data_IF_013964410378
#
_entry.id   IF_013964410378
#
_cell.length_a   1.000
_cell.length_b   1.000
_cell.length_c   1.000
_cell.angle_alpha   90.00
_cell.angle_beta   90.00
_cell.angle_gamma   90.00
#
_symmetry.space_group_name_H-M   'P 1'
#
loop_
_entity.id
_entity.type
_entity.pdbx_description
1 polymer ?
#
# COMPACT_ATOMS: atom_id res chain seq x y z
N UNK A 1 10.41 68.09 55.21
CA UNK A 1 10.98 68.50 54.31
C UNK A 1 11.61 67.20 53.51
N UNK A 2 11.38 67.59 52.32
CA UNK A 2 12.47 66.49 51.25
C UNK A 2 12.14 64.85 51.08
N UNK A 3 11.25 64.24 50.42
CA UNK A 3 11.18 63.28 49.49
C UNK A 3 13.19 62.90 49.55
N UNK A 4 12.82 61.42 49.42
CA UNK A 4 13.57 60.57 48.03
C UNK A 4 12.45 59.32 48.27
N UNK A 5 12.16 59.14 46.73
CA UNK A 5 11.66 57.66 46.51
C UNK A 5 12.94 56.86 46.40
N UNK A 6 13.01 55.73 46.48
CA UNK A 6 13.38 54.33 46.11
C UNK A 6 12.88 52.92 45.33
N UNK A 7 12.71 53.17 43.60
CA UNK A 7 11.82 52.45 43.74
C UNK A 7 13.18 51.02 43.43
N UNK A 8 12.73 49.71 43.70
CA UNK A 8 13.50 48.45 43.45
C UNK A 8 12.95 47.70 42.51
N UNK A 9 13.43 47.84 41.22
CA UNK A 9 13.01 46.94 40.36
C UNK A 9 14.29 45.95 40.17
N UNK A 10 13.79 44.55 40.31
CA UNK A 10 14.53 43.80 39.22
C UNK A 10 15.00 42.52 40.49
N UNK A 11 14.23 41.60 40.42
CA UNK A 11 14.50 39.97 39.72
C UNK A 11 13.39 39.11 39.05
N UNK A 12 12.90 39.11 38.20
CA UNK A 12 11.93 38.74 37.54
C UNK A 12 12.64 37.57 36.72
N UNK A 13 13.73 36.90 36.74
CA UNK A 13 14.51 36.34 35.80
C UNK A 13 14.13 34.56 36.47
N UNK A 14 13.45 34.40 37.13
CA UNK A 14 13.31 32.86 37.63
C UNK A 14 12.31 32.55 36.92
N UNK A 15 11.33 33.52 36.85
CA UNK A 15 9.78 32.53 36.20
C UNK A 15 10.03 32.66 34.34
N UNK A 16 10.52 32.74 33.89
CA UNK A 16 10.91 32.64 32.71
C UNK A 16 11.72 31.08 32.11
N UNK A 17 12.63 30.96 33.09
CA UNK A 17 13.03 29.44 32.79
C UNK A 17 12.72 27.92 32.72
N UNK A 18 11.33 28.23 33.77
CA UNK A 18 10.82 26.88 34.16
C UNK A 18 9.65 26.73 33.40
N UNK A 19 8.60 28.28 32.41
CA UNK A 19 7.76 27.64 30.95
C UNK A 19 8.37 27.35 30.15
N UNK A 20 9.78 27.81 30.11
CA UNK A 20 10.61 27.33 28.60
C UNK A 20 10.84 25.92 28.64
N UNK A 21 11.17 25.74 29.93
CA UNK A 21 11.25 23.37 30.21
C UNK A 21 10.40 23.00 30.02
N UNK A 22 9.10 23.74 30.49
CA UNK A 22 7.87 22.58 30.57
C UNK A 22 7.39 23.12 29.18
N UNK A 23 7.51 24.26 28.31
CA UNK A 23 6.81 23.93 26.99
C UNK A 23 7.63 23.70 25.48
N UNK A 24 9.10 24.00 25.84
CA UNK A 24 9.73 22.83 25.03
C UNK A 24 10.04 21.21 25.67
N UNK A 25 8.85 20.60 25.99
CA UNK A 25 8.54 19.54 25.36
C UNK A 25 8.17 19.38 24.28
N UNK A 26 9.56 19.52 23.37
CA UNK A 26 9.88 18.96 22.24
C UNK A 26 9.54 17.41 22.61
N UNK A 27 8.63 16.75 21.78
CA UNK A 27 8.53 15.59 22.01
C UNK A 27 9.80 15.26 20.70
N UNK A 28 10.81 14.98 21.37
CA UNK A 28 11.98 14.05 20.44
C UNK A 28 11.50 13.09 20.60
N UNK A 29 11.06 12.88 19.15
CA UNK A 29 10.56 11.80 18.47
C UNK A 29 12.00 10.82 18.33
N UNK A 30 11.90 9.33 19.23
CA UNK A 30 12.86 8.51 19.19
C UNK A 30 12.76 7.83 17.41
N UNK A 31 14.23 7.68 17.11
CA UNK A 31 14.42 7.03 15.48
C UNK A 31 13.70 5.85 15.90
N UNK A 32 12.58 6.05 14.71
CA UNK A 32 11.99 4.38 15.28
C UNK A 32 12.10 3.82 13.28
N UNK A 33 11.89 2.59 13.15
CA UNK A 33 12.60 2.17 11.68
C UNK A 33 11.61 0.83 11.83
N UNK A 34 11.19 0.56 10.41
CA UNK A 34 10.02 -0.80 10.07
C UNK A 34 11.36 -1.26 9.07
N UNK A 35 11.53 -2.55 9.27
CA UNK A 35 11.92 -2.94 7.79
C UNK A 35 11.32 -4.53 7.34
N UNK A 36 10.75 -4.38 5.77
CA UNK A 36 10.03 -5.20 5.61
C UNK A 36 10.59 -6.40 5.43
N UNK A 37 10.91 -7.18 6.05
CA UNK A 37 12.36 -8.26 6.32
C UNK A 37 11.17 -9.94 5.91
N UNK A 38 10.10 -9.79 5.87
CA UNK A 38 9.16 -10.90 5.68
C UNK A 38 8.99 -10.99 3.42
N UNK A 39 9.35 -9.51 2.72
CA UNK A 39 8.91 -9.25 1.46
C UNK A 39 10.30 -8.84 0.67
N UNK A 40 11.75 -9.70 1.30
CA UNK A 40 12.75 -9.29 0.34
C UNK A 40 12.93 -9.43 -1.15
N UNK A 41 13.68 -8.95 -1.90
CA UNK A 41 13.59 -9.02 -3.18
C UNK A 41 15.63 -9.79 -3.40
N UNK A 42 15.69 -11.00 -3.96
CA UNK A 42 17.24 -11.04 -4.40
C UNK A 42 17.38 -11.12 -5.94
N UNK A 43 18.00 -10.59 -6.53
CA UNK A 43 18.45 -10.15 -7.60
C UNK A 43 19.76 -11.49 -8.12
N UNK A 44 19.19 -12.99 -8.63
CA UNK A 44 20.17 -13.79 -8.58
C UNK A 44 21.37 -13.32 -9.86
N UNK A 45 21.37 -12.27 -10.65
CA UNK A 45 21.97 -12.16 -11.70
C UNK A 45 23.22 -11.24 -11.37
N UNK A 46 22.73 -10.12 -10.20
CA UNK A 46 23.57 -9.03 -9.41
C UNK A 46 24.10 -9.64 -7.93
N UNK A 47 23.92 -10.89 -7.82
CA UNK A 47 23.54 -11.66 -6.25
C UNK A 47 23.48 -10.42 -5.12
N UNK A 48 22.52 -9.97 -4.97
CA UNK A 48 22.00 -8.69 -4.48
C UNK A 48 20.55 -8.76 -3.93
N UNK A 49 20.66 -8.60 -2.48
CA UNK A 49 19.46 -8.85 -1.76
C UNK A 49 19.39 -7.01 -1.84
N UNK A 50 17.91 -6.86 -1.90
CA UNK A 50 17.14 -5.29 -1.50
C UNK A 50 16.05 -5.80 -0.46
N UNK A 51 16.10 -4.77 0.57
CA UNK A 51 15.39 -4.85 1.78
C UNK A 51 14.54 -3.05 1.79
N UNK A 52 13.37 -3.31 2.07
CA UNK A 52 12.60 -1.86 2.21
C UNK A 52 12.35 -1.42 3.33
N UNK A 53 12.22 -0.21 3.76
CA UNK A 53 11.98 0.13 4.88
C UNK A 53 11.46 1.40 5.20
N UNK A 54 11.36 1.88 6.45
CA UNK A 54 10.84 3.38 6.90
C UNK A 54 11.54 3.75 7.83
N UNK A 55 11.19 5.28 8.32
CA UNK A 55 11.92 5.90 9.67
C UNK A 55 10.68 7.11 9.75
N UNK A 56 10.69 7.31 10.82
CA UNK A 56 9.93 8.64 11.67
C UNK A 56 11.28 9.45 11.72
N UNK A 57 12.58 9.32 11.80
CA UNK A 57 14.08 10.13 11.68
C UNK A 57 14.99 9.68 10.75
N UNK A 58 14.99 10.07 9.93
CA UNK A 58 16.33 9.83 8.91
C UNK A 58 17.73 9.82 9.75
N UNK A 59 18.32 8.39 9.11
CA UNK A 59 19.63 7.72 9.50
C UNK A 59 20.77 8.29 8.47
N UNK A 60 22.20 8.38 8.92
CA UNK A 60 22.89 8.57 7.85
C UNK A 60 23.66 7.02 8.12
N UNK A 61 23.70 6.32 8.69
CA UNK A 61 24.46 4.86 8.56
C UNK A 61 23.66 3.94 9.10
N UNK A 62 24.04 2.53 8.66
CA UNK A 62 23.80 1.45 9.22
C UNK A 62 25.00 0.52 9.63
N UNK A 63 25.25 0.20 10.50
CA UNK A 63 25.94 -1.54 10.71
C UNK A 63 25.50 -2.40 10.70
N UNK A 64 26.02 -3.57 9.61
CA UNK A 64 25.20 -5.03 9.95
C UNK A 64 26.78 -5.89 10.07
N UNK A 65 26.66 -6.96 10.69
CA UNK A 65 27.87 -7.95 11.10
C UNK A 65 28.27 -8.58 9.70
N UNK A 66 29.34 -8.35 9.09
CA UNK A 66 29.93 -9.42 8.10
C UNK A 66 29.12 -8.85 6.68
N UNK A 67 28.94 -7.51 6.53
CA UNK A 67 28.01 -7.38 4.86
C UNK A 67 28.31 -6.08 4.98
N UNK A 68 28.58 -5.79 3.43
CA UNK A 68 28.58 -4.89 2.78
C UNK A 68 27.00 -4.14 1.66
N UNK A 69 27.40 -3.07 2.11
CA UNK A 69 25.73 -2.54 1.70
C UNK A 69 25.60 -1.15 0.88
N UNK A 70 24.68 -0.79 0.22
CA UNK A 70 24.54 0.45 -0.56
C UNK A 70 23.09 0.81 0.06
N UNK A 71 22.72 2.13 0.67
CA UNK A 71 21.54 2.83 1.31
C UNK A 71 21.00 3.85 0.29
N UNK A 72 19.92 3.42 0.23
CA UNK A 72 19.00 4.66 -0.61
C UNK A 72 18.03 5.25 -0.17
N UNK A 73 17.63 6.37 -0.08
CA UNK A 73 16.52 6.94 0.62
C UNK A 73 15.38 7.72 -0.59
N UNK A 74 14.42 7.66 -0.34
CA UNK A 74 13.11 8.28 -1.32
C UNK A 74 13.35 9.78 -0.69
N UNK A 75 13.27 10.70 -1.77
CA UNK A 75 13.55 11.95 -1.96
C UNK A 75 12.40 12.65 -1.11
N UNK A 76 10.97 12.05 -1.19
CA UNK A 76 9.25 12.65 -0.88
C UNK A 76 8.60 12.02 0.24
N UNK A 77 9.37 10.79 1.02
CA UNK A 77 9.21 10.54 1.86
C UNK A 77 9.76 9.45 2.96
N UNK A 78 9.52 9.08 3.89
CA UNK A 78 10.17 8.58 4.84
C UNK A 78 11.01 7.02 4.58
N UNK A 79 10.77 6.63 3.21
CA UNK A 79 10.93 5.57 2.87
C UNK A 79 12.62 4.91 2.51
N UNK A 80 13.32 4.02 2.19
CA UNK A 80 14.36 3.55 1.85
C UNK A 80 14.52 1.72 1.58
N UNK A 81 15.03 1.83 0.79
CA UNK A 81 15.85 0.20 0.62
C UNK A 81 17.40 0.20 0.87
N UNK A 82 17.99 -0.67 1.38
CA UNK A 82 19.13 -1.45 1.21
C UNK A 82 19.18 -2.43 0.38
N UNK A 83 20.20 -2.38 0.02
CA UNK A 83 21.24 -3.31 -1.13
C UNK A 83 22.54 -3.74 -0.60
N UNK A 84 22.33 -5.37 -0.30
CA UNK A 84 23.20 -6.21 0.02
C UNK A 84 23.93 -7.24 -0.49
N UNK A 85 25.01 -6.79 -0.67
CA UNK A 85 25.73 -8.10 -1.67
C UNK A 85 25.49 -9.80 -0.80
N UNK A 86 25.01 -10.29 -1.84
CA UNK A 86 24.61 -12.02 -1.04
C UNK A 86 22.88 -11.70 -0.83
N UNK A 87 22.77 -13.26 -1.09
CA UNK A 87 21.83 -13.52 -0.41
C UNK A 87 21.50 -14.01 1.14
N UNK A 88 21.26 -14.11 1.89
CA UNK A 88 21.56 -13.86 3.45
C UNK A 88 20.25 -14.18 3.99
N UNK A 89 19.58 -14.92 4.64
CA UNK A 89 18.21 -15.82 5.43
C UNK A 89 18.12 -14.92 6.99
N UNK A 90 19.30 -13.95 7.42
CA UNK A 90 19.56 -13.86 8.61
C UNK A 90 20.62 -12.17 8.61
N UNK A 91 20.51 -11.78 8.67
CA UNK A 91 21.75 -10.18 9.15
C UNK A 91 21.49 -9.87 10.65
N UNK A 92 22.95 -10.37 11.15
CA UNK A 92 23.32 -10.23 12.57
C UNK A 92 23.32 -8.73 12.91
N UNK A 93 23.11 -8.34 13.67
CA UNK A 93 23.05 -7.37 14.59
C UNK A 93 23.23 -6.11 14.06
N UNK A 94 21.85 -5.73 13.58
CA UNK A 94 21.40 -4.91 12.60
C UNK A 94 20.89 -3.35 12.97
N UNK A 95 21.67 -2.68 13.28
CA UNK A 95 21.94 -1.29 14.05
C UNK A 95 21.95 -0.19 13.07
N UNK A 96 20.38 1.16 13.36
CA UNK A 96 20.65 2.25 12.68
C UNK A 96 21.09 2.92 13.44
N UNK A 97 21.81 4.17 12.96
CA UNK A 97 22.18 5.24 13.52
C UNK A 97 22.39 6.49 13.05
N UNK A 98 22.06 7.39 13.90
CA UNK A 98 21.89 8.78 13.64
C UNK A 98 22.33 9.63 14.82
N UNK A 99 23.62 9.85 14.35
CA UNK A 99 24.70 11.35 15.27
C UNK A 99 24.18 10.74 16.95
N UNK A 100 23.55 11.14 17.42
CA UNK A 100 23.51 10.98 19.21
C UNK A 100 22.31 9.77 19.58
N UNK A 101 21.76 8.72 18.74
CA UNK A 101 20.89 7.98 18.39
C UNK A 101 21.14 6.79 17.75
N UNK A 102 20.85 5.43 18.85
CA UNK A 102 20.55 4.17 17.61
C UNK A 102 19.87 3.15 17.96
N UNK A 103 18.60 2.78 16.79
CA UNK A 103 18.26 2.21 17.00
C UNK A 103 18.61 0.59 16.54
N UNK A 104 18.68 -0.59 17.40
CA UNK A 104 19.06 -1.70 17.42
C UNK A 104 17.94 -2.64 16.96
N UNK A 105 17.98 -3.28 16.08
CA UNK A 105 16.92 -4.15 15.61
C UNK A 105 17.71 -6.03 15.88
N UNK A 106 18.37 -5.82 16.59
CA UNK A 106 19.18 -7.51 16.58
C UNK A 106 19.20 -8.51 15.17
N UNK A 107 19.30 -9.20 15.40
CA UNK A 107 19.25 -10.60 14.47
C UNK A 107 17.89 -10.53 13.59
N UNK A 108 18.05 -10.13 12.78
CA UNK A 108 17.08 -9.73 11.34
C UNK A 108 16.80 -10.88 10.25
N UNK A 109 15.77 -11.91 10.35
CA UNK A 109 15.13 -12.68 9.51
C UNK A 109 14.90 -12.52 7.90
N UNK A 110 15.18 -12.80 7.37
CA UNK A 110 14.60 -12.15 6.13
C UNK A 110 14.27 -13.58 4.66
N UNK A 111 12.62 -13.08 4.58
CA UNK A 111 12.29 -14.12 3.72
C UNK A 111 12.28 -13.83 2.41
N UNK A 112 12.21 -14.54 1.32
CA UNK A 112 12.03 -14.12 -0.15
C UNK A 112 11.29 -15.06 -0.94
N UNK A 113 9.97 -14.11 -0.68
CA UNK A 113 8.64 -14.85 -1.44
C UNK A 113 8.35 -14.75 -2.88
N UNK A 114 9.22 -14.02 -3.03
CA UNK A 114 9.15 -13.69 -4.79
C UNK A 114 9.81 -14.40 -5.82
N UNK A 115 10.87 -15.50 -4.85
CA UNK A 115 11.59 -16.43 -5.85
C UNK A 115 11.36 -17.68 -6.61
N UNK A 116 10.61 -18.23 -5.28
CA UNK A 116 10.23 -19.57 -5.67
C UNK A 116 8.47 -19.27 -5.87
N UNK A 117 8.02 -18.11 -6.14
CA UNK A 117 6.77 -17.83 -6.72
C UNK A 117 6.23 -19.13 -7.52
N UNK A 118 5.02 -19.61 -7.50
CA UNK A 118 4.28 -20.25 -8.71
C UNK A 118 3.32 -19.72 -9.62
N UNK A 119 3.36 -18.28 -9.67
CA UNK A 119 2.39 -17.44 -10.59
C UNK A 119 2.87 -17.93 -11.85
N UNK A 120 1.51 -18.20 -12.41
CA UNK A 120 2.38 -18.41 -13.95
C UNK A 120 1.65 -17.29 -14.62
N UNK A 121 2.93 -16.20 -15.30
CA UNK A 121 2.68 -14.72 -15.43
C UNK A 121 3.78 -14.90 -17.16
N UNK A 122 3.37 -14.24 -17.76
CA UNK A 122 4.52 -14.24 -18.85
C UNK A 122 4.77 -12.85 -19.18
N UNK A 123 5.85 -11.98 -20.00
CA UNK A 123 6.51 -11.31 -20.12
C UNK A 123 5.14 -9.77 -20.97
N UNK A 124 4.12 -10.59 -21.22
CA UNK A 124 3.17 -9.99 -21.63
C UNK A 124 1.59 -9.62 -20.84
N UNK A 125 1.74 -10.45 -19.96
CA UNK A 125 0.65 -10.24 -18.37
C UNK A 125 0.85 -8.65 -17.99
N UNK A 126 -0.75 -8.75 -17.71
CA UNK A 126 -0.86 -7.30 -16.57
C UNK A 126 -1.34 -8.15 -15.09
N UNK A 127 -0.81 -7.99 -14.20
CA UNK A 127 -1.03 -8.47 -13.09
C UNK A 127 -1.56 -7.56 -11.79
N UNK A 128 -2.35 -7.59 -10.65
CA UNK A 128 -2.43 -6.68 -9.51
C UNK A 128 -1.69 -6.51 -8.39
N UNK A 129 -1.06 -5.71 -8.07
CA UNK A 129 -0.32 -6.04 -6.71
C UNK A 129 -1.24 -4.77 -5.79
N UNK A 130 -1.94 -5.66 -4.71
CA UNK A 130 -2.55 -5.20 -4.29
C UNK A 130 -2.51 -5.70 -2.38
N UNK A 131 -2.62 -4.93 -1.14
CA UNK A 131 -2.77 -4.74 0.38
C UNK A 131 -3.90 -5.29 0.77
N UNK A 132 -4.37 -6.25 1.24
CA UNK A 132 -5.43 -6.74 1.93
C UNK A 132 -5.58 -7.24 3.95
N UNK A 133 -6.01 -5.97 4.31
CA UNK A 133 -6.18 -6.27 6.04
C UNK A 133 -7.84 -6.22 6.17
N UNK A 134 -8.43 -7.42 6.71
CA UNK A 134 -9.73 -7.93 6.95
C UNK A 134 -10.88 -7.78 5.69
N UNK A 135 -10.59 -8.04 4.77
CA UNK A 135 -10.90 -8.09 3.68
C UNK A 135 -12.01 -9.68 3.07
N UNK A 136 -11.71 -10.39 4.10
CA UNK A 136 -11.79 -11.80 3.64
C UNK A 136 -13.65 -11.68 3.14
N UNK A 137 -14.47 -10.98 3.92
CA UNK A 137 -15.79 -11.04 3.43
C UNK A 137 -15.83 -10.82 1.81
N UNK A 138 -14.99 -10.21 1.03
CA UNK A 138 -15.61 -10.05 -0.18
C UNK A 138 -14.33 -10.40 -0.86
N UNK A 139 -13.35 -10.84 -0.62
CA UNK A 139 -11.64 -11.02 -1.68
C UNK A 139 -12.01 -11.88 -2.45
N UNK A 140 -12.98 -13.36 -2.29
CA UNK A 140 -13.10 -14.32 -3.21
C UNK A 140 -13.74 -13.82 -4.66
N UNK A 141 -14.70 -12.75 -4.39
CA UNK A 141 -15.40 -12.34 -5.61
C UNK A 141 -14.60 -11.07 -6.61
N UNK A 142 -13.83 -10.53 -5.75
CA UNK A 142 -12.95 -9.61 -6.39
C UNK A 142 -12.17 -10.27 -6.93
N UNK A 143 -10.95 -11.51 -5.99
CA UNK A 143 -10.10 -11.91 -7.22
C UNK A 143 -10.63 -12.40 -8.67
N UNK A 144 -12.02 -13.32 -8.54
CA UNK A 144 -12.52 -14.19 -9.43
C UNK A 144 -12.74 -13.05 -10.57
N UNK A 145 -13.78 -11.66 -10.15
CA UNK A 145 -13.74 -10.65 -11.08
C UNK A 145 -12.72 -10.43 -11.98
N UNK A 146 -11.26 -10.52 -10.96
CA UNK A 146 -10.24 -9.34 -11.35
C UNK A 146 -9.53 -11.03 -12.74
N UNK A 147 -9.74 -12.09 -11.81
CA UNK A 147 -8.96 -12.73 -13.04
C UNK A 147 -10.23 -12.81 -14.05
N UNK A 148 -11.46 -13.16 -14.18
CA UNK A 148 -12.64 -12.91 -15.39
C UNK A 148 -12.20 -11.76 -16.61
N UNK A 149 -11.73 -10.56 -15.82
CA UNK A 149 -11.58 -9.55 -16.80
C UNK A 149 -9.63 -9.08 -17.37
N UNK A 150 -9.25 -10.28 -16.73
CA UNK A 150 -8.43 -10.44 -17.69
C UNK A 150 -6.96 -10.44 -17.30
N UNK A 151 -6.71 -10.56 -15.79
CA UNK A 151 -5.65 -10.51 -15.13
C UNK A 151 -5.00 -11.87 -15.13
N UNK A 152 -3.49 -11.76 -15.69
CA UNK A 152 -2.88 -13.26 -15.35
C UNK A 152 -2.28 -13.86 -13.95
N UNK A 153 -2.47 -12.66 -13.24
CA UNK A 153 -1.87 -13.16 -11.65
C UNK A 153 -2.10 -11.62 -10.78
N UNK A 154 -2.43 -12.13 -9.44
CA UNK A 154 -2.62 -11.38 -8.42
C UNK A 154 -1.91 -11.49 -7.27
N UNK A 155 -1.01 -10.44 -6.95
CA UNK A 155 0.04 -10.14 -5.36
C UNK A 155 -0.71 -9.73 -4.33
N UNK A 156 -1.01 -10.72 -3.43
CA UNK A 156 -2.02 -10.10 -2.32
C UNK A 156 -0.72 -9.98 -1.35
N UNK A 157 -0.52 -8.82 -0.76
CA UNK A 157 0.49 -8.63 0.76
C UNK A 157 -0.76 -9.17 2.31
N UNK A 158 -0.70 -9.49 2.82
CA UNK A 158 -1.89 -10.06 3.56
C UNK A 158 -1.29 -9.57 5.04
N UNK A 159 -2.25 -8.60 5.07
CA UNK A 159 -1.74 -7.88 6.06
C UNK A 159 -2.92 -7.82 7.34
N UNK A 160 -3.49 -9.16 7.53
CA UNK A 160 -4.85 -9.11 8.70
C UNK A 160 -3.97 -9.66 10.11
N UNK A 161 -2.76 -9.66 10.04
CA UNK A 161 -1.94 -9.75 11.27
C UNK A 161 -1.97 -8.88 11.92
N UNK A 162 -1.95 -7.64 11.67
CA UNK A 162 -1.73 -6.33 12.29
C UNK A 162 -2.96 -5.91 12.80
N UNK A 163 -2.77 -5.72 14.06
CA UNK A 163 -4.29 -5.69 14.69
C UNK A 163 -3.92 -4.17 15.79
N UNK A 164 -2.92 -3.15 15.21
CA UNK A 164 -2.87 -2.06 15.48
C UNK A 164 -3.56 -0.66 14.98
N UNK A 165 -4.51 -1.27 13.61
CA UNK A 165 -5.08 0.05 12.83
C UNK A 165 -6.59 -0.66 12.48
N UNK A 166 -7.35 0.26 13.56
CA UNK A 166 -8.87 -0.29 12.89
C UNK A 166 -8.96 0.27 11.69
N UNK A 167 -10.39 -0.79 10.85
CA UNK A 167 -10.53 -0.42 10.03
C UNK A 167 -11.79 0.40 9.18
N UNK A 168 -11.64 1.45 8.33
CA UNK A 168 -12.39 2.28 7.54
C UNK A 168 -13.96 1.29 7.38
N UNK A 169 -13.97 -0.03 7.91
CA UNK A 169 -15.55 -0.30 7.44
C UNK A 169 -15.91 -1.46 8.89
N UNK A 170 -17.37 -1.08 9.13
CA UNK A 170 -17.68 -1.57 10.36
C UNK A 170 -18.34 -3.25 9.94
N UNK A 171 -17.18 -4.25 10.44
CA UNK A 171 -17.06 -5.98 10.57
C UNK A 171 -18.49 -6.23 10.86
N UNK A 172 -19.58 -5.47 11.53
CA UNK A 172 -20.80 -6.20 12.37
C UNK A 172 -21.63 -6.84 10.93
N UNK A 173 -21.68 -6.39 10.22
CA UNK A 173 -22.51 -6.83 8.91
C UNK A 173 -21.67 -7.41 7.67
N UNK A 174 -20.47 -8.19 8.24
CA UNK A 174 -19.53 -8.75 7.30
C UNK A 174 -19.10 -10.24 8.01
N UNK A 175 -19.67 -10.92 7.00
CA UNK A 175 -19.73 -12.15 7.04
C UNK A 175 -17.88 -12.79 6.64
N UNK A 176 -17.41 -13.30 7.55
CA UNK A 176 -15.90 -13.99 7.74
C UNK A 176 -16.07 -15.36 7.46
N UNK A 177 -16.18 -15.76 6.58
CA UNK A 177 -16.20 -17.96 6.93
C UNK A 177 -14.75 -17.99 6.26
N UNK A 178 -13.64 -17.53 6.04
CA UNK A 178 -12.37 -17.83 5.58
C UNK A 178 -11.28 -16.83 5.85
N UNK A 179 -10.31 -17.68 6.15
CA UNK A 179 -8.89 -15.93 6.37
C UNK A 179 -9.08 -15.87 5.07
N UNK A 180 -7.69 -14.66 4.63
CA UNK A 180 -6.95 -14.40 3.35
C UNK A 180 -6.51 -15.26 2.90
N UNK A 181 -5.62 -15.87 3.84
CA UNK A 181 -4.65 -17.25 3.41
C UNK A 181 -5.30 -18.08 2.32
N UNK A 182 -6.80 -18.47 2.91
CA UNK A 182 -7.46 -19.69 2.68
C UNK A 182 -7.95 -19.70 1.35
N UNK A 183 -8.59 -18.52 1.03
CA UNK A 183 -9.30 -17.58 0.09
C UNK A 183 -8.62 -17.98 -0.98
N UNK A 184 -7.19 -17.21 -0.80
CA UNK A 184 -6.39 -17.06 -2.06
C UNK A 184 -5.49 -18.51 -2.65
N UNK A 185 -5.41 -19.71 -1.13
CA UNK A 185 -5.07 -20.84 -1.62
C UNK A 185 -6.13 -21.92 -3.00
N UNK A 186 -7.36 -21.02 -3.30
CA UNK A 186 -8.24 -21.72 -3.91
C UNK A 186 -7.14 -21.36 -5.72
N UNK A 187 -6.70 -20.15 -5.64
CA UNK A 187 -6.18 -20.04 -6.84
C UNK A 187 -5.26 -19.84 -7.15
N UNK A 188 -4.11 -21.08 -6.73
CA UNK A 188 -2.98 -21.45 -6.91
C UNK A 188 -2.53 -21.08 -8.48
N UNK A 189 -1.29 -20.57 -8.58
CA UNK A 189 -0.89 -20.15 -9.97
C UNK A 189 -1.36 -18.96 -10.70
N UNK A 190 -2.28 -18.60 -9.66
CA UNK A 190 -2.83 -16.70 -10.74
C UNK A 190 -2.87 -16.34 -9.42
N UNK A 191 -2.66 -16.90 -7.94
CA UNK A 191 -2.44 -15.76 -6.84
C UNK A 191 -1.38 -15.90 -6.07
N UNK A 192 -0.57 -15.02 -5.80
CA UNK A 192 0.43 -15.21 -4.77
C UNK A 192 -0.01 -14.27 -3.22
N UNK A 193 0.36 -14.87 -2.56
CA UNK A 193 -0.14 -14.17 -0.95
C UNK A 193 1.37 -13.93 -0.76
N UNK A 194 1.66 -13.08 0.03
CA UNK A 194 2.82 -12.40 1.19
C UNK A 194 2.31 -12.02 2.63
N UNK A 195 3.16 -13.08 3.21
CA UNK A 195 2.85 -12.22 5.08
C UNK A 195 3.26 -10.93 5.15
N UNK A 196 2.43 -10.04 5.74
CA UNK A 196 2.64 -8.21 5.17
C UNK A 196 2.13 -7.39 6.67
N UNK A 197 2.53 -8.70 7.65
CA UNK A 197 2.22 -8.02 8.99
C UNK A 197 2.53 -6.80 9.88
N UNK A 198 2.63 -5.76 8.82
CA UNK A 198 3.17 -4.79 9.66
C UNK A 198 2.54 -3.66 9.64
N UNK A 199 2.95 -2.47 11.10
CA UNK A 199 2.12 -2.03 11.41
C UNK A 199 2.85 -0.31 10.92
N UNK A 200 2.01 1.20 10.89
CA UNK A 200 2.86 2.03 10.83
C UNK A 200 3.58 2.49 12.05
N UNK A 201 5.07 3.17 11.59
CA UNK A 201 5.18 3.56 12.71
C UNK A 201 4.56 4.86 14.04
N UNK A 202 4.56 4.95 14.96
CA UNK A 202 3.70 5.56 15.87
C UNK A 202 3.56 7.43 15.20
N UNK A 203 2.56 7.76 14.98
CA UNK A 203 2.10 8.97 14.14
C UNK A 203 1.89 8.78 12.87
N UNK A 204 1.95 8.06 12.23
CA UNK A 204 2.43 7.49 10.62
C UNK A 204 0.65 6.98 10.35
N UNK A 205 0.12 7.44 9.16
CA UNK A 205 -0.93 6.78 8.74
C UNK A 205 -0.16 5.90 7.63
N UNK A 206 -1.38 4.58 8.17
CA UNK A 206 -1.30 3.16 7.00
C UNK A 206 -1.06 3.36 5.98
N UNK A 207 -1.69 4.23 5.13
CA UNK A 207 -1.48 4.31 3.58
C UNK A 207 0.49 4.83 3.37
N UNK A 208 1.38 4.34 4.59
CA UNK A 208 2.56 4.42 4.09
C UNK A 208 2.83 2.82 4.10
N UNK A 209 2.27 1.77 4.86
CA UNK A 209 2.11 0.53 4.70
C UNK A 209 1.79 -0.05 3.82
N UNK A 210 1.05 0.35 2.89
CA UNK A 210 0.39 0.17 1.57
C UNK A 210 1.25 0.62 0.67
N UNK A 211 1.92 1.66 0.85
CA UNK A 211 2.38 2.31 -0.45
C UNK A 211 3.95 1.44 -0.70
N UNK A 212 4.25 0.90 0.74
CA UNK A 212 5.57 0.05 0.90
C UNK A 212 5.24 -1.76 0.10
N UNK A 213 4.28 -2.15 0.45
CA UNK A 213 3.91 -3.28 -0.42
C UNK A 213 3.89 -3.17 -1.45
N UNK A 214 3.31 -1.39 -2.40
CA UNK A 214 3.39 -1.22 -3.77
C UNK A 214 4.68 -1.07 -4.48
N UNK A 215 5.61 -0.84 -3.71
CA UNK A 215 7.22 -0.20 -4.07
C UNK A 215 7.71 -1.70 -4.10
N UNK A 216 7.42 -2.72 -3.03
CA UNK A 216 8.52 -4.19 -3.33
C UNK A 216 7.28 -5.10 -4.38
N UNK A 217 6.30 -4.77 -4.43
CA UNK A 217 4.88 -5.80 -5.29
C UNK A 217 5.95 -5.47 -6.82
N UNK A 218 6.01 -4.13 -7.38
CA UNK A 218 6.07 -3.74 -8.66
C UNK A 218 7.60 -3.56 -8.82
N UNK A 219 8.47 -3.73 -7.62
CA UNK A 219 9.94 -3.63 -8.19
C UNK A 219 10.11 -5.55 -8.42
N UNK A 220 9.27 -6.25 -7.77
CA UNK A 220 9.44 -8.26 -7.71
C UNK A 220 9.04 -8.36 -8.86
N UNK A 221 8.35 -7.94 -9.82
CA UNK A 221 7.33 -8.25 -10.77
C UNK A 221 7.66 -7.33 -12.19
N UNK A 222 8.20 -6.55 -11.71
CA UNK A 222 8.96 -5.21 -13.12
C UNK A 222 9.46 -6.13 -14.05
N UNK A 223 10.09 -7.04 -14.25
CA UNK A 223 11.20 -7.66 -15.41
C UNK A 223 10.27 -9.05 -15.99
N UNK A 224 9.18 -9.37 -15.22
CA UNK A 224 8.05 -10.53 -15.13
C UNK A 224 7.23 -10.17 -16.28
N UNK A 225 6.61 -9.18 -16.27
CA UNK A 225 5.09 -8.91 -17.02
C UNK A 225 5.02 -7.58 -17.59
N UNK A 226 4.69 -7.14 -18.56
CA UNK A 226 4.14 -6.17 -18.66
C UNK A 226 3.34 -4.55 -18.53
N UNK A 227 2.18 -5.09 -17.23
CA UNK A 227 1.92 -4.35 -16.58
C UNK A 227 1.50 -4.67 -15.56
N UNK A 228 1.38 -3.33 -14.44
CA UNK A 228 1.24 -3.59 -12.91
C UNK A 228 -0.04 -3.07 -12.64
N UNK A 229 -1.40 -3.23 -12.21
CA UNK A 229 -2.06 -2.47 -11.99
C UNK A 229 -2.12 -2.38 -10.26
N UNK A 230 -2.58 -0.82 -9.67
CA UNK A 230 -2.07 -0.40 -8.31
C UNK A 230 -3.26 -0.27 -7.39
N UNK A 231 -4.49 -1.31 -7.47
CA UNK A 231 -6.27 -1.33 -7.09
C UNK A 231 -5.88 -2.13 -5.85
N UNK A 232 -6.65 -1.62 -5.09
CA UNK A 232 -7.33 -2.06 -3.77
C UNK A 232 -8.49 -3.51 -3.81
N UNK A 233 -8.34 -4.03 -2.66
CA UNK A 233 -9.38 -4.93 -2.87
C UNK A 233 -10.79 -4.76 -2.32
N UNK A 234 -10.95 -3.51 -2.38
CA UNK A 234 -12.75 -2.99 -2.41
C UNK A 234 -12.55 -2.09 -3.98
N UNK A 235 -11.62 -2.02 -4.75
CA UNK A 235 -11.60 -1.65 -6.00
C UNK A 235 -12.44 -2.44 -7.01
N UNK A 236 -12.91 -1.84 -8.42
CA UNK A 236 -13.06 -2.96 -9.36
C UNK A 236 -13.13 -2.02 -10.67
N UNK A 237 -12.15 -2.33 -11.76
CA UNK A 237 -12.43 -1.93 -13.30
C UNK A 237 -13.31 -2.51 -13.85
N UNK A 238 -13.77 -1.79 -14.65
CA UNK A 238 -15.00 -1.88 -15.75
C UNK A 238 -14.89 -1.06 -17.19
N UNK A 239 -15.81 -1.47 -17.98
CA UNK A 239 -15.54 -1.43 -19.78
C UNK A 239 -16.40 -0.94 -20.13
N UNK A 240 -17.20 0.56 -19.98
CA UNK A 240 -18.69 0.87 -20.21
C UNK A 240 -19.46 0.65 -21.44
N UNK A 241 -18.05 1.07 -22.75
CA UNK A 241 -18.62 0.64 -23.79
C UNK A 241 -18.19 -0.80 -24.75
N UNK A 242 -17.36 -1.37 -23.76
CA UNK A 242 -17.05 -3.11 -24.25
C UNK A 242 -16.67 -3.63 -23.09
N UNK A 243 -18.05 -4.05 -22.63
CA UNK A 243 -18.31 -5.21 -21.76
C UNK A 243 -17.65 -6.40 -21.31
N UNK A 244 -17.07 -6.56 -22.77
CA UNK A 244 -16.27 -8.14 -22.70
C UNK A 244 -15.08 -8.00 -23.14
N UNK A 245 -14.40 -6.31 -22.77
CA UNK A 245 -13.24 -6.17 -23.03
C UNK A 245 -12.09 -6.80 -22.17
N UNK A 246 -11.28 -7.52 -22.41
CA UNK A 246 -10.29 -7.90 -21.52
C UNK A 246 -9.51 -7.00 -21.51
N UNK A 247 -8.79 -6.95 -20.11
CA UNK A 247 -7.56 -5.67 -19.75
C UNK A 247 -6.40 -5.81 -20.10
N UNK A 248 -5.76 -6.97 -20.73
CA UNK A 248 -4.52 -7.53 -21.65
C UNK A 248 -4.67 -7.11 -22.83
N UNK A 249 -5.94 -7.11 -23.55
CA UNK A 249 -6.03 -6.69 -24.77
C UNK A 249 -6.03 -5.24 -25.53
N UNK A 250 -7.35 -4.58 -24.00
CA UNK A 250 -6.91 -2.86 -23.69
C UNK A 250 -5.82 -2.78 -23.82
N UNK A 251 -4.71 -3.10 -22.65
CA UNK A 251 -3.29 -2.55 -22.64
C UNK A 251 -2.38 -2.90 -23.72
N UNK A 252 -2.41 -4.04 -24.92
CA UNK A 252 -1.88 -4.24 -25.99
C UNK A 252 -1.39 -2.60 -26.75
N UNK A 253 -2.41 -1.43 -26.18
CA UNK A 253 -2.31 -0.09 -27.25
C UNK A 253 -1.70 0.78 -26.36
N UNK A 254 -1.80 0.86 -24.80
CA UNK A 254 -1.20 1.58 -24.05
C UNK A 254 0.01 1.30 -23.26
N UNK A 255 0.39 2.70 -22.98
CA UNK A 255 1.82 2.72 -21.99
C UNK A 255 1.38 2.66 -20.23
N UNK A 256 1.82 3.26 -19.43
CA UNK A 256 1.53 3.55 -18.62
C UNK A 256 -0.35 4.31 -18.48
N UNK A 257 -1.04 4.10 -17.55
CA UNK A 257 -2.25 4.61 -17.96
C UNK A 257 -2.33 5.17 -16.37
N UNK A 258 -3.46 6.04 -16.07
CA UNK A 258 -4.37 6.19 -15.04
C UNK A 258 -5.85 6.53 -15.50
N UNK A 259 -6.70 5.64 -14.61
CA UNK A 259 -8.05 5.52 -14.57
C UNK A 259 -8.59 6.42 -13.56
N UNK A 260 -9.48 7.17 -14.57
CA UNK A 260 -10.49 7.85 -13.27
C UNK A 260 -11.78 6.64 -12.37
N UNK A 261 -12.09 7.54 -11.46
CA UNK A 261 -13.17 6.54 -10.65
C UNK A 261 -14.32 7.43 -10.13
N UNK A 262 -15.19 6.63 -10.04
CA UNK A 262 -16.46 7.09 -9.31
C UNK A 262 -16.09 5.70 -8.06
N UNK A 263 -17.23 6.64 -6.97
CA UNK A 263 -17.81 5.78 -5.73
C UNK A 263 -18.86 4.54 -6.28
N UNK A 264 -18.82 3.47 -5.78
CA UNK A 264 -20.26 2.88 -5.98
C UNK A 264 -20.87 2.94 -4.38
N UNK A 265 -21.68 2.97 -4.33
CA UNK A 265 -22.47 2.38 -2.75
C UNK A 265 -23.69 1.56 -3.05
N UNK A 266 -24.31 1.49 -2.11
CA UNK A 266 -25.75 0.41 -1.87
C UNK A 266 -26.61 1.77 -0.89
N UNK A 267 -28.10 1.45 -0.97
CA UNK A 267 -29.22 2.19 -0.88
C UNK A 267 -29.38 2.10 0.85
N UNK A 268 -28.96 0.31 1.42
CA UNK A 268 -28.95 0.38 2.65
C UNK A 268 -28.10 0.19 3.84
N UNK A 269 -27.69 0.62 4.99
CA UNK A 269 -26.71 1.41 5.87
C UNK A 269 -26.36 -0.34 6.60
N UNK A 270 -27.30 -1.47 6.33
CA UNK A 270 -26.75 -2.82 7.02
C UNK A 270 -26.94 -3.76 6.10
N UNK A 271 -26.73 -3.97 5.02
CA UNK A 271 -26.36 -4.97 3.87
C UNK A 271 -25.53 -5.80 4.27
N UNK A 272 -25.79 -7.37 4.37
CA UNK A 272 -25.13 -8.25 4.51
C UNK A 272 -24.26 -8.54 3.31
N UNK A 273 -22.65 -8.34 3.72
CA UNK A 273 -21.16 -8.07 2.90
C UNK A 273 -21.00 -9.94 2.81
N UNK A 274 -20.90 -10.56 1.82
CA UNK A 274 -20.73 -11.57 1.38
C UNK A 274 -20.24 -11.96 0.24
N UNK A 275 -19.36 -11.60 -0.25
CA UNK A 275 -18.88 -11.84 -1.50
C UNK A 275 -20.01 -11.58 -2.69
N UNK A 276 -20.54 -10.93 -2.71
CA UNK A 276 -21.62 -10.03 -2.88
C UNK A 276 -21.57 -8.22 -3.73
N UNK A 277 -20.31 -7.91 -3.10
CA UNK A 277 -20.30 -6.51 -3.34
C UNK A 277 -21.20 -5.40 -4.63
N UNK A 278 -20.80 -6.49 -5.77
CA UNK A 278 -21.16 -6.33 -7.33
C UNK A 278 -22.54 -6.17 -7.21
N UNK A 279 -23.15 -7.03 -6.72
CA UNK A 279 -24.89 -6.98 -7.17
C UNK A 279 -25.43 -5.81 -5.87
N UNK A 280 -24.64 -5.45 -4.74
CA UNK A 280 -24.84 -4.26 -3.77
C UNK A 280 -25.04 -3.46 -3.82
N UNK A 281 -23.50 -2.41 -4.88
CA UNK A 281 -22.96 -1.46 -4.86
C UNK A 281 -23.59 -0.97 -6.22
N UNK A 282 -24.69 -0.50 -6.49
CA UNK A 282 -25.32 -0.01 -7.80
C UNK A 282 -25.85 1.13 -8.16
N UNK A 283 -25.15 2.11 -6.85
CA UNK A 283 -25.36 3.29 -7.24
C UNK A 283 -24.05 3.53 -7.59
N UNK A 284 -23.57 4.65 -8.44
CA UNK A 284 -22.98 5.40 -8.92
C UNK A 284 -22.96 7.12 -7.90
N UNK A 285 -21.66 7.29 -6.90
CA UNK A 285 -21.12 8.67 -6.08
C UNK A 285 -20.61 9.40 -7.28
N UNK A 286 -20.09 10.00 -6.10
CA UNK A 286 -19.18 11.14 -6.73
C UNK A 286 -17.81 10.71 -7.36
N UNK A 287 -17.22 11.38 -7.91
CA UNK A 287 -15.65 11.35 -8.73
C UNK A 287 -14.30 10.91 -7.61
N UNK A 288 -14.08 10.37 -7.69
CA UNK A 288 -12.66 10.34 -7.08
C UNK A 288 -11.74 9.85 -7.18
N UNK A 289 -10.49 9.33 -6.05
CA UNK A 289 -8.89 9.27 -6.63
C UNK A 289 -8.56 8.15 -7.47
N UNK A 290 -7.84 8.73 -8.67
CA UNK A 290 -7.54 7.87 -9.98
C UNK A 290 -6.66 6.62 -9.46
N UNK A 291 -6.45 5.79 -10.62
CA UNK A 291 -6.08 4.61 -10.10
C UNK A 291 -4.51 4.17 -11.01
N UNK A 292 -3.90 3.68 -11.37
CA UNK A 292 -2.77 4.29 -12.04
C UNK A 292 -2.38 2.34 -12.67
N UNK A 293 -2.32 1.85 -13.90
CA UNK A 293 -2.02 0.83 -14.22
C UNK A 293 -0.53 1.11 -14.42
N UNK A 294 0.50 0.74 -14.34
CA UNK A 294 1.82 0.79 -14.73
C UNK A 294 2.37 0.18 -15.38
N UNK A 295 2.93 0.58 -16.60
CA UNK A 295 3.85 0.02 -17.72
C UNK A 295 5.33 -0.40 -17.49
N UNK A 296 6.23 -1.41 -17.19
CA UNK A 296 7.05 -2.04 -16.67
C UNK A 296 8.20 -1.74 -17.41
N UNK A 297 8.20 -1.59 -18.74
CA UNK A 297 9.35 -0.40 -19.29
C UNK A 297 9.69 0.94 -18.88
N UNK A 298 8.78 1.45 -18.19
CA UNK A 298 8.83 2.70 -17.96
C UNK A 298 9.55 2.87 -16.52
N UNK A 299 9.62 1.74 -16.16
CA UNK A 299 9.51 1.63 -14.76
C UNK A 299 11.15 1.74 -14.02
N UNK A 300 12.12 2.46 -13.69
CA UNK A 300 13.52 2.44 -13.13
C UNK A 300 13.39 1.20 -12.21
N UNK A 301 14.69 0.38 -12.16
CA UNK A 301 15.11 -0.30 -10.97
C UNK A 301 14.84 0.24 -9.79
N UNK A 302 13.98 -0.68 -8.62
CA UNK A 302 13.90 0.09 -7.24
C UNK A 302 13.15 1.37 -7.08
N UNK A 303 12.24 1.53 -8.53
CA UNK A 303 11.75 3.07 -8.09
C UNK A 303 10.65 2.91 -6.76
N UNK A 304 10.76 4.15 -6.45
CA UNK A 304 10.03 4.40 -5.35
C UNK A 304 8.53 4.65 -5.79
N UNK A 305 7.44 3.88 -5.76
CA UNK A 305 5.80 4.50 -6.02
C UNK A 305 5.00 5.25 -5.44
N UNK A 306 5.06 6.00 -5.28
CA UNK A 306 5.40 7.05 -4.14
C UNK A 306 3.48 7.16 -3.69
N UNK A 307 2.47 6.94 -4.82
CA UNK A 307 1.26 6.91 -4.89
C UNK A 307 0.66 6.05 -6.23
N UNK A 308 -0.33 5.35 -5.41
CA UNK A 308 -1.08 4.41 -6.71
C UNK A 308 -2.02 5.48 -7.50
N UNK A 309 -1.86 6.67 -7.63
CA UNK A 309 -2.51 7.59 -8.23
C UNK A 309 -2.29 8.37 -9.51
N UNK A 310 -0.82 8.52 -9.45
CA UNK A 310 -0.13 8.77 -10.87
C UNK A 310 1.14 8.51 -11.05
N UNK A 311 1.65 8.56 -12.40
CA UNK A 311 3.30 8.07 -12.72
C UNK A 311 3.27 9.08 -13.66
N UNK A 312 4.84 9.56 -13.64
CA UNK A 312 4.88 11.00 -14.48
C UNK A 312 5.36 10.14 -15.99
N UNK A 313 4.86 8.97 -16.48
CA UNK A 313 4.42 8.68 -18.00
C UNK A 313 3.51 7.83 -18.69
N UNK A 314 2.48 8.64 -17.61
CA UNK A 314 1.03 7.88 -17.56
C UNK A 314 0.02 9.02 -18.72
N UNK A 315 -0.76 8.08 -19.14
CA UNK A 315 -1.96 8.57 -20.31
C UNK A 315 -3.09 8.53 -19.36
N UNK A 316 -3.88 9.79 -19.00
CA UNK A 316 -5.23 9.74 -18.10
C UNK A 316 -6.51 9.05 -19.16
N UNK A 317 -6.92 8.04 -19.21
CA UNK A 317 -8.12 7.68 -19.83
C UNK A 317 -9.35 8.14 -19.44
N UNK A 318 -10.60 8.44 -20.54
CA UNK A 318 -11.69 8.74 -20.21
C UNK A 318 -12.41 7.24 -19.51
N UNK A 319 -13.19 8.20 -18.13
CA UNK A 319 -14.23 6.82 -17.72
C UNK A 319 -15.37 5.67 -19.06
N UNK A 320 -15.52 6.64 -20.64
CA UNK A 320 -16.01 6.15 -21.26
C UNK A 320 -15.33 5.04 -21.58
N UNK A 321 -13.92 4.92 -21.77
CA UNK A 321 -12.91 3.49 -22.40
C UNK A 321 -13.12 2.75 -21.22
N UNK A 322 -12.33 3.02 -19.94
CA UNK A 322 -12.23 2.32 -18.54
C UNK A 322 -12.60 2.96 -17.28
N UNK A 323 -13.03 2.50 -16.40
CA UNK A 323 -13.15 3.14 -15.42
C UNK A 323 -13.39 2.36 -13.92
N UNK A 324 -12.37 2.97 -12.94
CA UNK A 324 -12.50 2.18 -11.67
C UNK A 324 -13.51 2.91 -10.90
N UNK A 325 -13.87 1.53 -10.27
CA UNK A 325 -15.02 2.12 -8.98
C UNK A 325 -14.80 1.03 -7.28
N UNK A 326 -14.77 2.63 -6.87
CA UNK A 326 -14.58 2.36 -5.24
C UNK A 326 -15.82 2.03 -4.69
N UNK A 327 -15.73 0.77 -4.03
CA UNK A 327 -16.79 -0.05 -3.11
C UNK A 327 -17.28 0.65 -1.91
N UNK A 328 -18.15 1.48 -1.65
CA UNK A 328 -18.19 1.99 -0.17
C UNK A 328 -19.76 1.87 0.31
N UNK A 329 -19.76 0.27 1.05
CA UNK A 329 -20.75 -0.10 1.35
C UNK A 329 -21.50 0.67 2.92
N UNK A 330 -22.59 0.16 3.31
CA UNK A 330 -23.43 0.36 4.07
C UNK A 330 -23.26 2.20 5.31
N UNK A 331 -23.36 3.02 4.33
CA UNK A 331 -23.33 4.38 4.60
C UNK A 331 -21.58 4.66 4.87
N UNK A 332 -20.71 3.97 4.40
CA UNK A 332 -19.39 4.56 4.05
C UNK A 332 -19.55 5.45 3.01
N UNK A 333 -20.14 5.75 1.80
CA UNK A 333 -20.72 7.06 1.18
C UNK A 333 -22.46 6.89 0.99
N UNK A 334 -22.34 8.25 1.10
CA UNK A 334 -24.13 8.19 1.34
C UNK A 334 -25.12 8.10 0.35
N UNK A 335 -25.71 7.34 0.58
CA UNK A 335 -26.53 7.10 -0.65
C UNK A 335 -27.85 8.52 -1.17
N UNK A 336 -28.05 8.96 -2.10
CA UNK A 336 -28.96 10.18 -2.54
C UNK A 336 -29.76 9.63 -3.81
N UNK A 337 -31.18 9.82 -3.51
CA UNK A 337 -31.86 9.60 -5.06
C UNK A 337 -32.09 9.99 -6.13
N UNK A 338 -30.98 11.19 -6.43
CA UNK A 338 -30.21 11.65 -7.61
C UNK A 338 -29.03 10.46 -7.99
N UNK A 339 -28.76 9.78 -7.57
CA UNK A 339 -27.37 8.77 -8.28
C UNK A 339 -27.86 7.61 -8.86
N UNK A 340 -27.16 7.80 -10.34
CA UNK A 340 -27.22 6.90 -11.13
C UNK A 340 -27.19 5.43 -11.26
N UNK A 341 -28.04 4.42 -11.63
CA UNK A 341 -28.07 3.06 -11.05
C UNK A 341 -26.87 2.54 -12.57
N UNK A 342 -26.31 1.43 -11.75
CA UNK A 342 -25.57 0.41 -12.76
C UNK A 342 -25.80 -0.67 -12.23
N UNK A 343 -25.27 -1.53 -12.67
CA UNK A 343 -25.64 -3.15 -12.83
C UNK A 343 -24.17 -3.85 -13.22
N UNK A 344 -23.46 -3.83 -12.80
CA UNK A 344 -22.17 -4.08 -13.11
C UNK A 344 -22.17 -6.05 -13.37
N UNK A 345 -22.84 -6.32 -12.06
CA UNK A 345 -22.71 -8.03 -12.50
C UNK A 345 -23.72 -8.71 -13.26
N UNK A 346 -24.44 -8.28 -13.81
CA UNK A 346 -25.45 -8.73 -15.08
C UNK A 346 -24.59 -8.60 -15.95
N UNK A 347 -23.64 -8.06 -16.11
CA UNK A 347 -22.59 -7.47 -17.57
C UNK A 347 -21.66 -8.13 -18.15
N UNK A 348 -20.94 -9.11 -16.21
CA UNK A 348 -19.75 -9.87 -16.13
C UNK A 348 -20.09 -11.39 -15.70
N UNK A 349 -21.51 -11.76 -15.83
CA UNK A 349 -22.17 -13.02 -15.07
C UNK A 349 -20.93 -13.45 -14.97
N UNK A 350 -20.55 -13.85 -13.21
CA UNK A 350 -19.74 -15.08 -12.77
C UNK A 350 -19.87 -16.20 -13.95
#
# INVERSE_FOLDING_TARGET
MSNVQGFLIQNDDYLFFDIFSKIISVIILKMSIILFDKACLYDVHKNETTLYGHYTKQFHNIWIEDSTYNLVFCNDRPDFYIKISGKSTILRNFIFINMHEQTNLGDVHLLFPFEDCDLQITPNSAIISTMCKDYSHRLDEWIQYNLKLGFSGIIVFNNDGNKSNPLNENLENCVQTSSTEDICKKYKGKVLVIEFPYSPLETEDWNNIQRSALHIGVNAFRKKCRNIALIDADEFIYFPNHTNMNIEDFLKNHGTITMMSNILTNKNENDLLNNNILDLANYIGEDKYTKTILHTEKINENEFIVTPHTHGTQEIINKEFIIHYHCWMNNRYKYNEAMPVINISSDNKL
#
